data_IF_291762942161
#
_entry.id   IF_291762942161
#
_cell.length_a   1.000
_cell.length_b   1.000
_cell.length_c   1.000
_cell.angle_alpha   90.00
_cell.angle_beta   90.00
_cell.angle_gamma   90.00
#
_symmetry.space_group_name_H-M   'P 1'
#
loop_
_entity.id
_entity.type
_entity.pdbx_description
1 polymer ?
#
# COMPACT_ATOMS: atom_id res chain seq x y z
N UNK A 1 13.23 -23.30 29.06
CA UNK A 1 11.54 -23.31 29.15
C UNK A 1 10.99 -22.64 27.85
N UNK A 2 10.95 -23.76 27.08
CA UNK A 2 10.44 -23.02 25.08
C UNK A 2 8.93 -23.39 25.31
N UNK A 3 8.20 -22.31 25.00
CA UNK A 3 6.62 -22.13 24.74
C UNK A 3 6.11 -21.77 23.46
N UNK A 4 5.68 -22.20 22.66
CA UNK A 4 4.90 -22.26 21.29
C UNK A 4 5.61 -22.29 20.24
N UNK A 5 6.37 -22.69 19.48
CA UNK A 5 6.02 -22.74 18.32
C UNK A 5 5.26 -23.82 17.84
N UNK A 6 3.84 -22.91 17.59
CA UNK A 6 3.02 -23.72 16.86
C UNK A 6 3.11 -23.69 15.74
N UNK A 7 3.85 -25.27 15.37
CA UNK A 7 3.66 -25.60 13.78
C UNK A 7 2.57 -25.62 12.99
N UNK A 8 2.22 -24.66 12.20
CA UNK A 8 0.99 -24.74 11.13
C UNK A 8 1.03 -26.12 10.52
N UNK A 9 0.09 -26.58 11.10
CA UNK A 9 -0.35 -28.00 10.77
C UNK A 9 -0.75 -27.27 8.89
N UNK A 10 -0.06 -28.38 7.85
CA UNK A 10 -0.57 -28.51 6.68
C UNK A 10 -2.01 -28.35 6.35
N UNK A 11 -2.58 -27.21 5.92
CA UNK A 11 -3.91 -27.53 5.58
C UNK A 11 -4.52 -28.76 4.85
N UNK A 12 -3.56 -29.20 4.20
CA UNK A 12 -3.84 -30.64 3.57
C UNK A 12 -2.34 -31.79 3.68
N UNK A 13 -3.04 -32.87 3.93
CA UNK A 13 -1.83 -34.19 3.35
C UNK A 13 -1.77 -35.11 2.37
N UNK A 14 -1.03 -35.87 2.00
CA UNK A 14 -0.88 -37.08 1.34
C UNK A 14 -0.18 -38.15 2.03
N UNK A 15 -0.83 -39.32 2.52
CA UNK A 15 -0.39 -40.47 3.50
C UNK A 15 -0.64 -41.75 2.60
N UNK A 16 0.15 -42.49 2.38
CA UNK A 16 0.43 -43.84 2.12
C UNK A 16 -0.66 -44.30 2.96
N UNK A 17 -1.80 -45.36 2.14
CA UNK A 17 -2.66 -46.70 2.92
C UNK A 17 -2.76 -47.32 2.13
N UNK A 18 -1.88 -48.56 2.44
CA UNK A 18 -1.74 -49.91 2.18
C UNK A 18 -1.06 -49.10 0.31
N UNK A 19 -1.41 -50.08 -0.63
CA UNK A 19 -0.85 -50.00 -2.38
C UNK A 19 -1.63 -48.32 -2.38
N UNK A 20 -1.98 -47.59 -1.88
CA UNK A 20 -2.50 -46.09 -2.48
C UNK A 20 -1.85 -44.87 -1.56
N UNK A 21 -2.54 -43.77 -2.22
CA UNK A 21 -2.63 -42.71 -1.75
C UNK A 21 -3.55 -42.19 -1.42
N UNK A 22 -3.73 -41.43 0.12
CA UNK A 22 -4.73 -40.78 0.16
C UNK A 22 -4.43 -39.49 0.44
N UNK A 23 -5.22 -38.47 0.10
CA UNK A 23 -5.27 -37.24 -0.17
C UNK A 23 -6.31 -36.63 1.11
N UNK A 24 -5.85 -35.89 1.76
CA UNK A 24 -7.22 -35.53 2.93
C UNK A 24 -6.93 -33.93 2.80
N UNK A 25 -7.60 -32.75 2.80
CA UNK A 25 -7.74 -31.47 2.96
C UNK A 25 -8.72 -30.91 4.03
N UNK A 26 -8.27 -30.23 4.87
CA UNK A 26 -9.47 -29.43 5.98
C UNK A 26 -10.49 -28.64 5.03
N UNK A 27 -11.72 -28.98 5.28
CA UNK A 27 -12.75 -27.80 4.34
C UNK A 27 -13.28 -27.03 5.64
N UNK A 28 -13.23 -26.86 7.08
CA UNK A 28 -13.78 -26.08 7.84
C UNK A 28 -14.30 -27.13 8.89
N UNK A 29 -14.94 -26.14 9.95
CA UNK A 29 -15.68 -27.06 11.00
C UNK A 29 -17.52 -26.64 10.25
N UNK A 30 -18.21 -27.50 10.64
CA UNK A 30 -19.60 -27.71 10.95
C UNK A 30 -20.48 -27.32 11.35
N UNK A 31 -20.92 -26.20 10.94
CA UNK A 31 -21.54 -25.17 12.12
C UNK A 31 -22.55 -25.75 13.08
N UNK A 32 -22.93 -26.78 12.80
CA UNK A 32 -24.40 -27.50 13.59
C UNK A 32 -23.60 -28.41 14.57
N UNK A 33 -22.58 -29.01 14.14
CA UNK A 33 -21.75 -30.29 15.10
C UNK A 33 -20.60 -29.81 15.70
N UNK A 34 -20.13 -28.56 15.18
CA UNK A 34 -18.33 -27.95 15.74
C UNK A 34 -17.83 -29.32 15.12
N UNK A 35 -18.01 -30.37 14.38
CA UNK A 35 -16.74 -31.30 13.85
C UNK A 35 -16.18 -31.03 12.71
N UNK A 36 -14.85 -30.88 13.16
CA UNK A 36 -13.75 -30.53 11.65
C UNK A 36 -14.02 -31.82 10.41
N UNK A 37 -14.72 -30.86 9.51
CA UNK A 37 -14.91 -31.62 8.34
C UNK A 37 -13.41 -31.92 7.37
N UNK A 38 -13.39 -32.70 6.22
CA UNK A 38 -12.38 -33.12 5.06
C UNK A 38 -12.83 -33.47 4.10
N UNK A 39 -12.04 -33.15 2.86
CA UNK A 39 -12.37 -33.68 1.74
C UNK A 39 -11.14 -34.69 1.47
N UNK A 40 -11.87 -36.23 1.34
CA UNK A 40 -10.83 -37.06 1.41
C UNK A 40 -10.74 -37.94 -0.11
N UNK A 41 -9.68 -38.13 -1.40
CA UNK A 41 -9.65 -39.09 -2.22
C UNK A 41 -8.85 -39.80 -2.02
N UNK A 42 -8.67 -40.70 -2.79
CA UNK A 42 -7.77 -42.07 -2.49
C UNK A 42 -7.25 -42.02 -4.22
N UNK A 43 -5.77 -42.63 -4.60
CA UNK A 43 -5.26 -42.79 -5.40
C UNK A 43 -4.89 -43.77 -5.25
N UNK A 44 -5.49 -44.73 -6.58
CA UNK A 44 -4.56 -45.94 -6.73
C UNK A 44 -3.36 -45.54 -7.34
N UNK A 45 -2.49 -46.34 -6.59
CA UNK A 45 -0.96 -46.96 -6.88
C UNK A 45 0.02 -45.74 -5.94
N UNK A 46 0.95 -46.37 -5.88
CA UNK A 46 2.68 -45.35 -5.53
C UNK A 46 3.53 -44.93 -5.64
N UNK A 47 3.61 -45.28 -7.48
CA UNK A 47 4.21 -44.12 -8.25
C UNK A 47 4.51 -42.98 -8.29
N UNK A 48 5.43 -42.19 -9.06
CA UNK A 48 5.56 -41.18 -9.60
C UNK A 48 4.04 -40.44 -9.97
N UNK A 49 3.43 -41.35 -10.89
CA UNK A 49 2.65 -40.62 -11.86
C UNK A 49 1.15 -40.67 -10.84
N UNK A 50 0.80 -41.72 -9.86
CA UNK A 50 0.17 -42.07 -8.55
C UNK A 50 0.21 -40.37 -7.77
N UNK A 51 1.58 -40.12 -7.37
CA UNK A 51 2.02 -39.24 -6.45
C UNK A 51 1.72 -38.09 -7.31
N UNK A 52 2.25 -37.68 -8.31
CA UNK A 52 1.32 -36.55 -9.16
C UNK A 52 -0.11 -36.11 -9.19
N UNK A 53 -0.77 -37.34 -9.69
CA UNK A 53 -2.24 -37.14 -9.29
C UNK A 53 -2.59 -37.13 -7.83
N UNK A 54 -2.30 -37.04 -7.13
CA UNK A 54 -2.28 -36.86 -5.51
C UNK A 54 -2.30 -35.25 -5.56
N UNK A 55 -1.19 -34.94 -5.56
CA UNK A 55 -0.74 -33.25 -5.71
C UNK A 55 -1.98 -32.48 -6.42
N UNK A 56 -2.51 -33.27 -7.55
CA UNK A 56 -3.23 -32.54 -8.51
C UNK A 56 -4.14 -32.26 -7.61
N UNK A 57 -4.69 -33.74 -7.12
CA UNK A 57 -6.65 -33.82 -6.16
C UNK A 57 -6.15 -32.70 -5.07
N UNK A 58 -4.88 -32.52 -4.43
CA UNK A 58 -4.97 -31.83 -3.00
C UNK A 58 -4.95 -30.21 -3.48
N UNK A 59 -4.15 -29.54 -4.95
CA UNK A 59 -4.96 -28.70 -4.83
C UNK A 59 -6.13 -28.21 -5.66
N UNK A 60 -7.18 -29.56 -6.46
CA UNK A 60 -8.19 -29.09 -7.05
C UNK A 60 -9.16 -29.15 -5.19
N UNK A 61 -9.03 -29.93 -4.20
CA UNK A 61 -9.75 -29.28 -2.55
C UNK A 61 -9.37 -28.48 -2.29
N UNK A 62 -7.92 -27.90 -2.17
CA UNK A 62 -7.82 -26.76 -1.78
C UNK A 62 -8.39 -25.28 -2.61
N UNK A 63 -8.93 -25.83 -3.81
CA UNK A 63 -9.69 -24.84 -4.80
C UNK A 63 -10.88 -24.77 -4.51
N UNK A 64 -12.05 -26.12 -4.13
CA UNK A 64 -13.17 -26.27 -4.08
C UNK A 64 -13.41 -25.44 -2.93
N UNK A 65 -12.56 -25.93 -1.40
CA UNK A 65 -12.61 -25.58 -0.17
C UNK A 65 -12.55 -23.53 -0.62
N UNK A 66 -11.63 -23.65 -1.09
CA UNK A 66 -11.39 -21.92 -1.26
C UNK A 66 -12.28 -21.05 -1.48
N UNK A 67 -13.51 -21.91 -2.71
CA UNK A 67 -14.59 -21.39 -3.58
C UNK A 67 -15.65 -21.11 -2.14
N UNK A 68 -16.03 -22.21 -1.61
CA UNK A 68 -17.10 -22.41 -0.69
C UNK A 68 -16.60 -21.27 0.76
N UNK A 69 -15.62 -21.23 1.28
CA UNK A 69 -15.21 -19.98 2.11
C UNK A 69 -15.59 -18.38 1.44
N UNK A 70 -15.29 -18.37 0.72
CA UNK A 70 -15.34 -16.93 -0.12
C UNK A 70 -16.44 -16.65 -0.56
N UNK A 71 -17.34 -17.84 -0.64
CA UNK A 71 -19.31 -17.45 -1.44
C UNK A 71 -19.47 -17.63 0.01
N UNK A 72 -19.39 -17.54 1.45
CA UNK A 72 -20.16 -17.37 2.72
C UNK A 72 -19.51 -15.82 3.25
N UNK A 73 -18.10 -15.40 2.78
CA UNK A 73 -17.68 -14.25 3.51
C UNK A 73 -18.33 -13.38 3.10
N UNK A 74 -19.24 -12.44 3.45
CA UNK A 74 -20.20 -11.34 3.36
C UNK A 74 -19.28 -10.14 3.75
N UNK A 75 -18.25 -10.08 3.83
CA UNK A 75 -17.42 -9.09 4.92
C UNK A 75 -17.15 -7.44 3.75
N UNK A 76 -17.37 -6.46 4.32
CA UNK A 76 -17.36 -5.17 3.23
C UNK A 76 -16.29 -4.93 3.41
N UNK A 77 -15.48 -4.12 2.22
CA UNK A 77 -14.71 -3.84 2.25
C UNK A 77 -14.00 -2.26 3.09
N UNK A 78 -15.05 -1.74 3.66
CA UNK A 78 -14.67 -0.78 4.35
C UNK A 78 -14.44 -1.65 5.82
N UNK A 79 -15.18 -2.60 6.30
CA UNK A 79 -14.60 -3.30 6.98
C UNK A 79 -13.17 -3.92 6.97
N UNK A 80 -13.02 -4.74 6.42
CA UNK A 80 -11.37 -4.93 5.77
C UNK A 80 -10.19 -4.25 5.86
N UNK A 81 -10.67 -3.06 4.90
CA UNK A 81 -9.76 -1.92 5.16
C UNK A 81 -9.55 -1.43 7.31
N UNK A 82 -10.17 -1.18 7.65
CA UNK A 82 -10.44 -0.44 9.52
C UNK A 82 -9.55 -1.82 9.91
N UNK A 83 -9.94 -2.78 9.67
CA UNK A 83 -8.97 -4.27 10.07
C UNK A 83 -7.49 -4.34 9.41
N UNK A 84 -7.71 -4.15 7.92
CA UNK A 84 -6.03 -4.21 8.06
C UNK A 84 -5.52 -2.65 8.24
N UNK A 85 -6.09 -1.46 8.23
CA UNK A 85 -5.17 -0.44 8.56
C UNK A 85 -4.81 -1.02 10.62
N UNK A 86 -5.34 -1.20 11.21
CA UNK A 86 -4.82 -1.79 12.69
C UNK A 86 -4.12 -2.65 12.70
N UNK A 87 -3.72 -3.44 11.81
CA UNK A 87 -2.82 -4.75 11.70
C UNK A 87 -1.58 -3.73 11.02
N UNK A 88 -2.12 -3.45 10.12
CA UNK A 88 -0.27 -2.71 9.47
C UNK A 88 0.60 -2.07 10.18
N UNK A 89 1.94 -2.33 10.18
CA UNK A 89 2.88 -1.20 10.38
C UNK A 89 3.44 -0.44 9.29
N UNK A 90 1.81 0.83 8.94
CA UNK A 90 2.71 1.75 8.31
C UNK A 90 2.92 2.82 9.36
N UNK A 91 4.38 3.48 8.24
CA UNK A 91 4.06 5.14 9.08
C UNK A 91 3.37 5.78 9.43
N UNK A 92 3.43 6.33 10.34
CA UNK A 92 2.54 7.63 10.36
C UNK A 92 1.92 8.58 9.41
N UNK A 93 2.96 8.90 8.27
CA UNK A 93 3.06 9.99 7.34
C UNK A 93 1.91 9.44 6.35
N UNK A 94 2.34 7.99 5.63
CA UNK A 94 1.76 7.39 5.23
C UNK A 94 0.30 6.93 5.51
N UNK A 95 0.36 6.20 6.84
CA UNK A 95 -0.91 6.46 7.08
C UNK A 95 -2.11 7.00 7.30
N UNK A 96 -1.60 8.67 7.90
CA UNK A 96 -2.28 9.92 7.28
C UNK A 96 -2.71 10.06 5.93
N UNK A 97 -2.00 9.78 4.79
CA UNK A 97 -2.36 10.02 3.51
C UNK A 97 -2.88 9.18 3.04
N UNK A 98 -2.94 7.43 3.63
CA UNK A 98 -3.70 6.49 3.30
C UNK A 98 -5.36 6.41 3.54
N UNK A 99 -5.36 7.11 4.79
CA UNK A 99 -6.54 7.29 5.82
C UNK A 99 -7.19 8.32 4.72
N UNK A 100 -7.03 9.71 4.23
CA UNK A 100 -7.16 10.59 3.73
C UNK A 100 -7.96 9.80 1.95
N UNK A 101 -7.15 8.81 1.41
CA UNK A 101 -8.01 8.10 0.20
C UNK A 101 -8.88 7.30 0.66
N UNK A 102 -8.82 7.13 1.52
CA UNK A 102 -10.17 5.61 2.11
C UNK A 102 -10.98 6.53 2.30
N UNK A 103 -11.21 7.48 2.95
CA UNK A 103 -11.72 7.89 3.49
C UNK A 103 -13.12 8.58 2.35
N UNK A 104 -12.29 9.66 1.13
CA UNK A 104 -12.63 10.66 0.27
C UNK A 104 -12.58 9.84 -0.92
N UNK A 105 -12.40 8.70 -1.18
CA UNK A 105 -12.24 7.70 -2.75
C UNK A 105 -12.50 6.37 -2.40
N UNK A 106 -11.97 5.95 -1.87
CA UNK A 106 -12.49 4.59 -1.43
C UNK A 106 -13.74 4.60 -1.14
N UNK A 107 -14.23 4.58 0.26
CA UNK A 107 -15.26 3.68 0.78
C UNK A 107 -16.50 4.64 0.05
N UNK A 108 -16.57 5.70 -0.69
CA UNK A 108 -17.95 6.40 -0.61
C UNK A 108 -18.65 5.68 -2.07
N UNK A 109 -17.40 4.34 -2.44
CA UNK A 109 -17.66 4.18 -3.87
C UNK A 109 -17.90 2.08 -3.49
N UNK A 110 -16.43 1.97 -2.84
CA UNK A 110 -16.23 0.58 -2.93
C UNK A 110 -16.50 -0.03 -1.37
N UNK A 111 -16.83 1.02 -0.35
CA UNK A 111 -16.78 0.79 0.97
C UNK A 111 -17.90 -0.43 1.42
N UNK A 112 -19.14 -0.84 0.87
CA UNK A 112 -20.05 -1.50 0.88
C UNK A 112 -20.15 -2.39 0.42
N UNK A 113 -19.16 -2.68 -0.72
CA UNK A 113 -19.07 -3.89 -1.57
C UNK A 113 -18.21 -5.24 -0.94
N UNK A 114 -18.98 -6.59 -0.71
CA UNK A 114 -18.73 -7.42 -0.29
C UNK A 114 -17.37 -7.79 -0.65
N UNK A 115 -16.33 -8.09 -0.22
CA UNK A 115 -14.54 -8.03 -0.45
C UNK A 115 -14.78 -9.39 -1.12
N UNK A 116 -15.28 -10.12 -1.47
CA UNK A 116 -15.61 -11.78 -2.66
C UNK A 116 -16.26 -11.26 -4.07
N UNK A 117 -16.73 -10.05 -3.77
CA UNK A 117 -17.63 -9.81 -4.57
C UNK A 117 -16.84 -8.02 -5.73
N UNK A 118 -15.58 -8.15 -4.90
CA UNK A 118 -15.05 -7.09 -5.64
C UNK A 118 -14.18 -7.96 -6.92
N UNK A 119 -13.84 -7.76 -8.39
CA UNK A 119 -13.31 -7.88 -9.16
C UNK A 119 -12.02 -7.38 -10.02
N UNK A 120 -11.27 -7.92 -10.47
CA UNK A 120 -10.36 -7.07 -11.08
C UNK A 120 -11.02 -5.57 -12.59
N UNK A 121 -12.29 -6.42 -13.09
CA UNK A 121 -13.01 -5.40 -13.78
C UNK A 121 -13.18 -4.09 -12.70
N UNK A 122 -13.74 -4.14 -11.73
CA UNK A 122 -14.62 -3.23 -10.89
C UNK A 122 -13.33 -2.37 -10.31
N UNK A 123 -12.05 -3.19 -10.13
CA UNK A 123 -11.46 -1.92 -9.75
C UNK A 123 -10.57 -1.38 -10.89
N UNK A 124 -10.78 -1.68 -12.18
CA UNK A 124 -10.00 -0.87 -13.30
C UNK A 124 -11.04 0.04 -13.25
N UNK A 125 -12.17 -0.46 -13.48
CA UNK A 125 -13.47 0.31 -13.90
C UNK A 125 -13.05 1.90 -12.52
N UNK A 126 -12.83 1.87 -11.90
CA UNK A 126 -12.91 2.79 -10.39
C UNK A 126 -11.32 3.76 -11.17
N UNK A 127 -10.26 2.80 -11.18
CA UNK A 127 -9.44 3.72 -11.92
C UNK A 127 -9.60 4.44 -13.15
N UNK A 128 -10.33 3.94 -13.58
CA UNK A 128 -10.72 5.01 -15.05
C UNK A 128 -11.19 5.94 -14.64
N UNK A 129 -12.48 6.04 -13.44
CA UNK A 129 -13.09 6.94 -13.20
C UNK A 129 -12.28 8.32 -12.19
N UNK A 130 -11.62 7.71 -11.76
CA UNK A 130 -10.55 8.59 -10.86
C UNK A 130 -9.83 8.96 -11.86
N UNK A 131 -8.86 8.84 -13.10
CA UNK A 131 -8.39 9.23 -13.74
C UNK A 131 -9.15 10.14 -15.07
N UNK A 132 -10.63 10.11 -14.84
CA UNK A 132 -11.32 11.03 -15.74
C UNK A 132 -11.78 11.53 -14.58
N UNK A 133 -12.12 11.87 -13.42
CA UNK A 133 -12.43 12.92 -12.59
C UNK A 133 -12.07 12.42 -11.05
N UNK A 134 -11.49 13.26 -10.28
CA UNK A 134 -11.56 13.30 -9.08
C UNK A 134 -12.80 13.11 -8.69
N UNK A 135 -13.91 13.76 -8.33
CA UNK A 135 -15.06 13.63 -8.21
C UNK A 135 -16.16 12.79 -8.45
N UNK A 136 -15.66 12.13 -9.48
CA UNK A 136 -16.54 10.71 -10.90
C UNK A 136 -17.62 11.61 -10.75
N UNK A 137 -17.99 12.57 -11.30
CA UNK A 137 -18.85 13.69 -11.91
C UNK A 137 -19.59 12.93 -13.09
N UNK A 138 -20.61 12.39 -13.09
CA UNK A 138 -21.66 12.16 -14.59
C UNK A 138 -21.56 12.95 -15.72
N UNK A 139 -21.12 14.04 -15.63
CA UNK A 139 -20.76 15.01 -16.59
C UNK A 139 -21.61 16.50 -17.00
N UNK A 140 -22.41 16.43 -16.04
CA UNK A 140 -23.55 17.34 -16.02
C UNK A 140 -22.76 18.56 -15.22
N UNK A 141 -23.35 19.59 -15.76
CA UNK A 141 -22.84 20.64 -14.81
C UNK A 141 -23.11 20.73 -13.47
N UNK A 142 -22.69 21.05 -12.29
CA UNK A 142 -22.75 21.53 -10.71
C UNK A 142 -21.71 22.07 -10.12
N UNK A 143 -21.94 22.63 -9.24
CA UNK A 143 -20.97 23.56 -8.50
C UNK A 143 -20.53 22.61 -7.04
N UNK A 144 -18.78 22.79 -7.32
CA UNK A 144 -18.58 21.95 -6.46
C UNK A 144 -18.10 22.97 -4.88
N UNK A 145 -18.72 24.08 -4.60
CA UNK A 145 -19.15 24.75 -3.74
C UNK A 145 -20.22 25.77 -3.94
N UNK A 146 -21.48 25.75 -3.36
CA UNK A 146 -22.36 26.13 -3.22
C UNK A 146 -22.97 26.57 -1.61
N UNK A 147 -22.67 27.81 -1.75
CA UNK A 147 -22.35 28.63 0.07
C UNK A 147 -23.46 28.13 0.56
N UNK A 148 -24.84 29.00 -0.24
CA UNK A 148 -25.81 28.60 0.63
C UNK A 148 -27.16 27.62 -0.18
N UNK A 149 -28.24 27.57 0.83
CA UNK A 149 -29.40 26.72 0.57
C UNK A 149 -30.29 27.38 -0.64
N UNK A 150 -30.63 28.43 -0.73
CA UNK A 150 -31.63 29.29 -0.73
C UNK A 150 -31.13 30.02 -2.34
N UNK A 151 -32.19 30.00 -3.08
CA UNK A 151 -31.74 30.38 -4.40
C UNK A 151 -31.01 31.82 -4.53
N UNK A 152 -29.80 31.57 -5.35
CA UNK A 152 -29.29 33.01 -5.52
C UNK A 152 -28.52 32.99 -7.02
N UNK A 153 -28.00 33.89 -7.27
CA UNK A 153 -27.44 33.71 -8.32
C UNK A 153 -25.37 33.35 -8.68
N UNK A 154 -25.19 32.21 -8.68
CA UNK A 154 -23.95 31.59 -8.66
C UNK A 154 -22.84 31.72 -9.09
N UNK A 155 -22.71 33.08 -9.81
CA UNK A 155 -21.70 33.74 -10.05
C UNK A 155 -21.33 34.95 -9.41
N UNK A 156 -22.50 35.94 -8.99
CA UNK A 156 -22.53 36.57 -7.83
C UNK A 156 -21.80 36.46 -6.73
N UNK A 157 -22.38 35.31 -6.09
CA UNK A 157 -21.51 34.67 -4.84
C UNK A 157 -20.69 33.45 -5.31
N UNK A 158 -19.86 34.07 -6.09
CA UNK A 158 -18.82 33.08 -6.67
C UNK A 158 -18.86 31.60 -6.44
N UNK A 159 -19.87 30.66 -6.51
CA UNK A 159 -19.83 29.73 -6.28
C UNK A 159 -19.06 28.96 -7.61
N UNK A 160 -18.61 28.03 -7.08
CA UNK A 160 -17.34 26.82 -8.08
C UNK A 160 -17.69 26.13 -8.78
N UNK A 161 -17.83 26.23 -10.16
CA UNK A 161 -18.20 25.65 -11.27
C UNK A 161 -17.61 24.14 -11.22
N UNK A 162 -17.70 22.93 -11.27
CA UNK A 162 -16.95 21.58 -11.55
C UNK A 162 -16.47 21.36 -12.88
N UNK A 163 -14.76 21.11 -12.34
CA UNK A 163 -14.12 21.70 -13.60
C UNK A 163 -13.48 19.87 -13.60
N UNK A 164 -13.79 18.89 -14.64
CA UNK A 164 -13.53 17.92 -14.44
C UNK A 164 -11.89 17.71 -14.53
N UNK A 165 -10.93 17.42 -13.45
CA UNK A 165 -9.96 16.94 -13.27
C UNK A 165 -9.62 15.64 -12.97
N UNK A 166 -8.85 14.86 -13.78
CA UNK A 166 -8.34 13.49 -12.82
C UNK A 166 -7.34 13.47 -12.18
N UNK A 167 -7.55 12.13 -11.33
CA UNK A 167 -6.07 11.75 -10.44
C UNK A 167 -5.22 11.23 -11.37
N UNK A 168 -3.68 12.33 -10.62
CA UNK A 168 -2.71 11.95 -11.26
C UNK A 168 -1.93 10.16 -11.02
N UNK A 169 -1.52 9.78 -11.95
CA UNK A 169 -0.90 8.07 -11.78
C UNK A 169 -0.55 7.72 -10.70
N UNK A 170 0.33 8.65 -10.07
CA UNK A 170 0.68 8.48 -8.87
C UNK A 170 -0.14 7.94 -7.77
N UNK A 171 -1.18 8.68 -7.64
CA UNK A 171 -2.22 9.00 -6.68
C UNK A 171 -2.63 7.64 -6.52
N UNK A 172 -3.40 7.05 -7.92
CA UNK A 172 -4.33 6.73 -8.08
C UNK A 172 -3.13 4.70 -7.78
N UNK A 173 -2.18 4.84 -7.94
CA UNK A 173 -1.64 3.76 -7.33
C UNK A 173 -1.13 3.59 -5.97
N UNK A 174 -1.17 4.86 -5.25
CA UNK A 174 -1.12 4.90 -3.93
C UNK A 174 -2.61 4.32 -3.42
N UNK A 175 -3.92 4.39 -4.59
CA UNK A 175 -5.00 3.99 -3.92
C UNK A 175 -4.98 2.54 -4.35
N UNK A 176 -4.52 2.24 -5.50
CA UNK A 176 -3.94 0.57 -5.78
C UNK A 176 -3.13 -0.21 -4.24
N UNK A 177 -2.22 0.44 -3.90
CA UNK A 177 -1.28 0.00 -3.04
C UNK A 177 -2.30 -0.11 -1.63
N UNK A 178 -3.38 0.74 -1.21
CA UNK A 178 -4.06 0.40 -0.34
C UNK A 178 -5.15 -0.72 -0.48
N UNK A 179 -5.98 -0.99 -1.68
CA UNK A 179 -6.74 -1.67 -2.05
C UNK A 179 -6.04 -3.15 -2.42
N UNK A 180 -4.62 -2.99 -2.63
CA UNK A 180 -3.68 -4.17 -2.65
C UNK A 180 -3.39 -5.40 -1.04
N UNK A 181 -3.39 -4.28 -0.54
CA UNK A 181 -2.70 -4.45 1.02
C UNK A 181 -4.08 -4.81 2.06
N UNK A 182 -5.02 -4.14 1.77
CA UNK A 182 -6.37 -4.82 2.48
C UNK A 182 -6.86 -5.97 1.67
N UNK A 183 -6.99 -6.67 0.31
CA UNK A 183 -7.55 -7.27 -0.38
C UNK A 183 -6.57 -8.41 -0.03
N UNK A 184 -4.96 -8.56 -0.21
CA UNK A 184 -4.36 -9.22 0.34
C UNK A 184 -4.29 -10.02 1.95
N UNK A 185 -4.67 -8.74 3.14
CA UNK A 185 -4.71 -9.18 3.79
C UNK A 185 -6.19 -10.11 3.87
N UNK A 186 -7.39 -9.72 3.33
CA UNK A 186 -8.46 -10.36 3.21
C UNK A 186 -8.23 -12.03 2.74
N UNK A 187 -7.46 -12.37 1.86
CA UNK A 187 -6.79 -13.62 1.64
C UNK A 187 -5.89 -14.09 2.73
N UNK A 188 -5.24 -13.51 3.40
CA UNK A 188 -4.57 -14.19 4.71
C UNK A 188 -5.53 -14.48 6.13
N UNK A 189 -6.61 -13.88 5.87
CA UNK A 189 -7.24 -14.10 6.76
C UNK A 189 -8.79 -15.16 6.47
N UNK A 190 -8.41 -15.90 5.78
CA UNK A 190 -9.79 -16.39 4.44
C UNK A 190 -11.00 -16.32 4.04
N UNK A 191 -11.26 -14.65 4.26
CA UNK A 191 -12.66 -13.98 3.66
C UNK A 191 -12.38 -14.19 2.49
N UNK A 192 -11.32 -14.41 1.45
CA UNK A 192 -11.23 -14.65 0.06
C UNK A 192 -10.47 -15.24 -0.52
N UNK A 193 -10.47 -16.04 -1.52
CA UNK A 193 -9.86 -17.30 -1.82
C UNK A 193 -8.12 -16.76 -2.37
N UNK A 194 -8.61 -15.67 -3.39
CA UNK A 194 -7.73 -14.51 -4.09
C UNK A 194 -7.79 -13.25 -4.04
N UNK A 195 -6.81 -12.43 -4.57
CA UNK A 195 -6.90 -11.19 -4.35
C UNK A 195 -7.07 -10.83 -5.52
N UNK A 196 -7.80 -10.39 -6.52
CA UNK A 196 -8.43 -9.56 -7.59
C UNK A 196 -6.97 -8.62 -8.05
N UNK A 197 -6.63 -8.09 -7.17
CA UNK A 197 -5.72 -7.16 -7.52
C UNK A 197 -4.35 -7.47 -8.06
N UNK A 198 -3.92 -8.49 -8.01
CA UNK A 198 -2.85 -9.39 -8.86
C UNK A 198 -3.36 -9.56 -10.19
N UNK A 199 -4.18 -9.20 -10.68
CA UNK A 199 -4.68 -9.28 -12.39
C UNK A 199 -4.80 -7.60 -13.01
N UNK A 200 -4.95 -7.08 -12.05
CA UNK A 200 -5.46 -6.02 -12.35
C UNK A 200 -4.23 -5.10 -12.89
N UNK A 201 -4.78 -4.24 -13.96
CA UNK A 201 -3.65 -3.23 -15.14
C UNK A 201 -3.59 -2.07 -13.86
N UNK A 202 -1.88 -2.02 -13.29
CA UNK A 202 -2.08 -0.61 -12.73
C UNK A 202 -1.69 0.36 -13.63
N UNK A 203 -2.22 1.91 -13.26
CA UNK A 203 -1.43 2.84 -13.94
C UNK A 203 -0.12 2.75 -14.11
N UNK A 204 0.57 3.07 -15.67
CA UNK A 204 1.77 3.24 -15.91
C UNK A 204 2.14 4.78 -15.47
N UNK A 205 3.21 4.74 -14.52
CA UNK A 205 4.44 5.81 -14.35
C UNK A 205 5.07 6.36 -15.63
N UNK A 206 5.25 7.62 -15.85
CA UNK A 206 6.17 8.22 -16.33
C UNK A 206 7.61 7.73 -14.90
N UNK A 207 8.76 7.55 -15.80
CA UNK A 207 9.41 7.92 -14.59
C UNK A 207 9.75 9.02 -14.59
N UNK A 208 10.26 9.69 -13.06
CA UNK A 208 10.76 11.23 -13.23
C UNK A 208 11.68 11.67 -14.13
N UNK A 209 11.36 12.66 -14.49
CA UNK A 209 13.13 13.18 -15.38
C UNK A 209 13.53 14.17 -14.54
N UNK A 210 14.48 14.27 -13.67
CA UNK A 210 14.73 15.45 -12.92
C UNK A 210 15.83 15.70 -13.48
N UNK A 211 16.14 17.55 -13.69
CA UNK A 211 17.07 17.90 -14.33
C UNK A 211 17.77 18.33 -13.56
N UNK A 212 19.28 18.20 -13.13
CA UNK A 212 19.49 18.22 -12.12
C UNK A 212 20.52 19.67 -12.68
N UNK A 213 20.84 20.73 -11.65
CA UNK A 213 21.60 22.00 -12.51
C UNK A 213 23.49 21.12 -12.72
N UNK A 214 23.76 21.50 -13.68
CA UNK A 214 25.36 21.47 -13.90
C UNK A 214 26.25 22.10 -12.42
N UNK A 215 27.28 21.60 -12.68
CA UNK A 215 28.32 22.00 -11.40
C UNK A 215 28.44 23.54 -11.26
N UNK A 216 28.56 24.30 -12.78
CA UNK A 216 28.61 25.58 -13.07
C UNK A 216 26.87 25.99 -12.35
N UNK A 217 26.44 26.00 -12.44
CA UNK A 217 25.10 26.02 -12.56
C UNK A 217 24.93 25.90 -11.09
N UNK A 218 24.44 24.64 -10.37
CA UNK A 218 24.88 24.80 -8.66
C UNK A 218 25.93 25.66 -7.98
N UNK A 219 27.04 26.21 -8.30
CA UNK A 219 27.85 26.76 -7.70
C UNK A 219 27.57 28.40 -7.81
N UNK A 220 26.69 29.09 -9.48
CA UNK A 220 26.25 30.01 -8.96
C UNK A 220 25.06 29.95 -8.02
N UNK A 221 24.18 28.84 -7.73
CA UNK A 221 22.93 28.66 -7.01
C UNK A 221 23.41 29.20 -5.62
N UNK A 222 24.50 28.46 -5.23
CA UNK A 222 25.36 29.28 -4.13
C UNK A 222 26.06 30.70 -3.95
N UNK A 223 26.27 30.86 -5.00
CA UNK A 223 27.12 32.33 -4.59
C UNK A 223 25.74 33.04 -4.32
N UNK A 224 24.57 33.10 -5.36
CA UNK A 224 23.74 33.96 -5.23
C UNK A 224 22.48 33.82 -3.86
N UNK A 225 22.67 32.92 -2.98
CA UNK A 225 22.54 32.14 -1.96
C UNK A 225 23.12 32.90 -0.50
N UNK A 226 24.20 33.25 -0.99
CA UNK A 226 25.56 33.75 0.07
C UNK A 226 24.79 35.66 0.07
N UNK A 227 24.81 35.75 -1.33
CA UNK A 227 24.27 37.08 -1.40
C UNK A 227 23.24 37.37 -1.17
N UNK A 228 22.25 36.69 -1.20
CA UNK A 228 21.13 36.87 -0.17
C UNK A 228 21.11 36.87 1.17
N UNK A 229 22.05 36.20 1.59
CA UNK A 229 21.72 36.00 3.56
C UNK A 229 22.98 34.83 3.65
N UNK A 230 23.49 35.39 4.90
CA UNK A 230 24.65 34.56 4.78
C UNK A 230 24.42 32.88 5.84
N UNK A 231 23.15 33.00 6.72
CA UNK A 231 23.00 31.68 7.17
C UNK A 231 22.07 30.89 5.84
N UNK A 232 21.24 31.68 4.92
CA UNK A 232 20.85 31.11 3.84
C UNK A 232 22.20 30.36 3.00
N UNK A 233 23.04 30.83 2.69
CA UNK A 233 24.21 30.80 1.52
C UNK A 233 24.64 29.36 2.53
N UNK A 234 25.24 29.56 3.61
CA UNK A 234 25.03 28.11 4.13
C UNK A 234 24.38 26.85 4.33
N UNK A 235 23.47 27.15 4.72
CA UNK A 235 21.84 26.17 4.37
C UNK A 235 22.21 25.10 3.14
N UNK A 236 22.57 26.05 2.17
CA UNK A 236 22.07 25.70 0.34
C UNK A 236 23.61 24.91 0.06
N UNK A 237 24.33 25.52 0.80
CA UNK A 237 25.93 24.97 0.08
C UNK A 237 25.95 23.27 1.01
N UNK A 238 25.69 23.87 2.57
CA UNK A 238 25.62 22.26 3.32
C UNK A 238 24.56 21.10 2.18
N UNK A 239 23.57 21.29 2.20
CA UNK A 239 22.68 20.76 1.20
C UNK A 239 23.35 20.17 -0.30
N UNK A 240 24.27 21.03 -0.87
CA UNK A 240 24.76 20.84 -1.77
C UNK A 240 25.85 19.89 -2.26
N UNK A 241 26.58 20.23 -0.98
CA UNK A 241 28.07 19.22 -0.73
C UNK A 241 28.06 17.75 0.09
N UNK A 242 26.56 17.62 0.68
CA UNK A 242 26.58 16.16 1.68
C UNK A 242 25.21 16.05 1.19
N UNK A 243 24.53 16.43 -0.02
CA UNK A 243 23.05 15.52 -0.24
C UNK A 243 22.09 15.38 1.37
N UNK A 244 22.27 16.30 1.89
CA UNK A 244 21.56 15.93 3.17
C UNK A 244 19.88 16.09 2.89
N UNK A 245 18.54 15.74 3.31
CA UNK A 245 17.56 15.67 2.76
C UNK A 245 17.51 16.98 3.86
N UNK A 246 16.35 17.70 2.95
CA UNK A 246 15.74 18.86 4.03
C UNK A 246 15.18 18.55 5.56
N UNK A 247 14.67 17.90 5.65
CA UNK A 247 13.66 16.85 6.74
C UNK A 247 14.96 16.48 7.72
N UNK A 248 16.33 16.19 7.72
CA UNK A 248 17.18 15.74 8.01
C UNK A 248 17.82 16.87 8.53
N UNK A 249 18.26 17.73 7.67
CA UNK A 249 18.86 19.35 8.07
C UNK A 249 17.37 20.25 9.09
N UNK A 250 16.62 20.15 8.57
CA UNK A 250 15.61 20.70 9.91
C UNK A 250 15.55 20.08 11.03
N UNK A 251 15.78 18.76 11.36
CA UNK A 251 16.20 18.37 12.74
C UNK A 251 17.62 17.95 13.04
N UNK A 252 18.61 18.57 12.26
CA UNK A 252 20.02 18.37 13.02
C UNK A 252 20.08 19.49 13.93
N UNK A 253 21.04 19.49 15.22
CA UNK A 253 21.34 19.86 16.73
C UNK A 253 22.84 20.13 16.12
N UNK A 254 23.24 21.12 16.91
CA UNK A 254 24.96 21.48 16.94
C UNK A 254 25.59 20.47 17.53
N UNK A 255 24.75 20.13 18.69
CA UNK A 255 25.49 18.51 19.47
C UNK A 255 26.35 17.74 18.40
N UNK A 256 25.43 17.67 17.15
CA UNK A 256 25.41 16.08 16.45
C UNK A 256 26.45 16.96 15.12
N UNK A 257 26.91 17.84 15.35
CA UNK A 257 27.75 18.64 14.43
C UNK A 257 29.52 18.10 14.93
N UNK A 258 30.64 17.47 14.54
CA UNK A 258 31.64 17.54 15.05
C UNK A 258 32.47 17.90 13.92
N UNK A 259 32.80 19.16 14.12
CA UNK A 259 33.88 19.93 13.07
C UNK A 259 35.23 19.84 13.31
N UNK A 260 36.01 18.66 14.30
CA UNK A 260 37.25 17.96 14.57
C UNK A 260 37.32 17.14 13.83
N UNK A 261 36.09 16.22 14.08
CA UNK A 261 35.98 14.89 13.10
C UNK A 261 35.40 15.14 12.03
N UNK A 262 35.07 16.30 11.38
CA UNK A 262 34.39 16.35 9.83
C UNK A 262 33.38 15.51 9.81
N UNK A 263 32.31 15.25 10.92
CA UNK A 263 31.21 14.51 10.94
C UNK A 263 30.24 14.96 11.29
N UNK A 264 28.74 14.67 10.72
CA UNK A 264 27.38 15.35 10.82
C UNK A 264 26.69 13.59 10.93
N UNK A 265 26.29 13.88 12.15
CA UNK A 265 25.62 12.86 12.82
C UNK A 265 23.60 12.89 12.85
N UNK A 266 23.32 12.38 11.76
CA UNK A 266 22.10 12.72 11.29
C UNK A 266 20.98 11.26 12.20
N UNK A 267 20.32 11.59 13.22
CA UNK A 267 19.55 11.10 13.95
C UNK A 267 18.19 11.10 13.61
N UNK A 268 17.75 12.61 13.28
CA UNK A 268 16.23 13.13 13.62
C UNK A 268 15.99 13.25 12.18
N UNK A 269 14.84 14.01 11.92
CA UNK A 269 14.18 14.56 10.45
C UNK A 269 12.84 15.24 11.01
N UNK A 270 13.01 16.34 10.54
CA UNK A 270 11.62 17.02 10.78
C UNK A 270 11.06 17.52 9.77
N UNK A 271 9.34 17.08 9.51
CA UNK A 271 8.66 17.35 8.38
C UNK A 271 7.28 17.57 8.95
N UNK A 272 6.55 18.51 8.81
CA UNK A 272 5.40 18.82 8.82
C UNK A 272 4.77 19.14 10.12
N UNK A 273 5.81 19.88 11.16
CA UNK A 273 6.13 20.76 12.62
C UNK A 273 6.47 19.10 13.63
N UNK A 274 6.33 18.13 12.89
CA UNK A 274 6.84 17.08 13.85
C UNK A 274 8.19 16.12 13.59
N UNK A 275 9.02 16.19 14.63
CA UNK A 275 10.27 15.13 14.60
C UNK A 275 9.63 13.33 14.41
N UNK A 276 10.80 12.89 13.75
CA UNK A 276 10.41 11.75 12.79
C UNK A 276 12.02 10.85 13.12
N UNK A 277 12.25 9.58 13.22
CA UNK A 277 13.09 9.02 12.93
C UNK A 277 13.69 8.98 11.18
N UNK A 278 14.85 9.42 10.71
CA UNK A 278 15.35 9.75 9.60
C UNK A 278 14.98 7.95 9.07
N UNK A 279 14.44 8.04 8.04
CA UNK A 279 14.21 7.11 6.92
C UNK A 279 15.45 6.14 6.38
N UNK A 280 15.49 4.93 6.13
CA UNK A 280 16.71 4.51 5.41
C UNK A 280 16.88 5.48 4.18
N UNK A 281 18.00 5.53 3.72
CA UNK A 281 18.34 5.57 2.21
C UNK A 281 18.07 4.48 1.91
N UNK A 282 17.83 4.18 0.35
CA UNK A 282 17.89 3.51 -0.35
C UNK A 282 19.13 2.24 -0.82
N UNK A 283 20.04 2.86 -0.49
CA UNK A 283 21.95 2.65 -0.64
C UNK A 283 22.08 2.32 1.03
N UNK A 284 22.48 0.70 1.17
CA UNK A 284 22.79 0.89 2.04
C UNK A 284 24.58 1.31 2.64
N UNK A 285 24.81 2.33 3.14
CA UNK A 285 25.13 3.20 3.29
C UNK A 285 25.38 4.07 4.85
N UNK A 286 26.17 3.47 5.55
CA UNK A 286 26.46 4.38 7.09
C UNK A 286 26.40 6.01 6.64
N UNK A 287 25.15 6.53 7.53
CA UNK A 287 24.70 7.86 7.70
C UNK A 287 25.64 8.74 8.30
N UNK A 288 27.02 8.47 8.28
CA UNK A 288 27.79 9.27 8.61
C UNK A 288 28.67 9.86 7.39
N UNK A 289 28.08 11.30 6.99
CA UNK A 289 28.83 12.14 5.66
C UNK A 289 30.09 12.49 6.72
N UNK A 290 30.92 12.02 5.94
CA UNK A 290 32.88 12.37 6.00
C UNK A 290 33.05 13.04 4.68
N UNK A 291 33.10 14.80 5.20
CA UNK A 291 33.32 15.51 3.89
C UNK A 291 34.74 15.41 3.21
N UNK A 292 34.46 15.25 1.63
CA UNK A 292 35.79 14.82 0.97
C UNK A 292 36.46 15.86 0.51
N UNK A 293 37.81 16.45 1.06
CA UNK A 293 39.08 16.98 0.57
C UNK A 293 38.55 17.49 -0.59
#
# INVERSE_FOLDING_TARGET
>A
MDRDAAARCPKGSIRERGNNLQVRYFAGRDPVTGKDVYLNATVKGLDDAARKKADDKLAEFRTQVNKQRSAESSVSLSYAINEWLRTSEVDDSTRKTYVGYIERTIKPVLGRVAVNKLSARTIESFYTELRRCRARCDGKPYFEKHTTKDAHDCVKEKCRPHACKGMAASTVRQIHSILSGTLNAAVRWDWISSSPTQIVRRPKQKPPQPDPPTSAEAARLVDKAFDMDEDWGALVWLVMTTGIRRGELCGLRFNRVDLDAEVIDLRRSWVNGRERTPRPTRTAGSRSTRKPS
#
